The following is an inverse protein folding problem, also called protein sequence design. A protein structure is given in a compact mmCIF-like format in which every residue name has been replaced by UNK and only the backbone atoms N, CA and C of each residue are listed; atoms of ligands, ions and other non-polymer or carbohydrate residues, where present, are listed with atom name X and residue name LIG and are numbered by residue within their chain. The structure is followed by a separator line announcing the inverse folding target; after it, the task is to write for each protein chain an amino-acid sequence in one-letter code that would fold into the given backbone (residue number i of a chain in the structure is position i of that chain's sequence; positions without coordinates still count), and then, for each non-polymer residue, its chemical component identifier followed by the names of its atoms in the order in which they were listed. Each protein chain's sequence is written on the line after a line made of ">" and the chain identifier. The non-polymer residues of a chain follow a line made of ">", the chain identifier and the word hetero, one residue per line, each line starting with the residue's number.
data_IF_986648235109
#
_entry.id   IF_986648235109
#
_cell.length_a   1.000
_cell.length_b   1.000
_cell.length_c   1.000
_cell.angle_alpha   90.00
_cell.angle_beta   90.00
_cell.angle_gamma   90.00
#
_symmetry.space_group_name_H-M   'P 1'
#
loop_
_entity.id
_entity.type
_entity.pdbx_description
1 polymer ?
#
# COMPACT_ATOMS: atom_id res chain seq x y z
N UNK A 1 24.91 -1.86 -46.09
CA UNK A 1 25.03 -0.61 -45.05
C UNK A 1 23.98 0.06 -44.15
N UNK A 2 22.90 -1.00 -43.29
CA UNK A 2 21.93 -0.60 -42.78
C UNK A 2 21.46 -0.14 -41.51
N UNK A 3 21.35 1.29 -41.22
CA UNK A 3 21.45 1.82 -40.29
C UNK A 3 20.18 0.95 -39.39
N UNK A 4 20.09 -0.08 -38.07
CA UNK A 4 19.26 -0.19 -36.97
C UNK A 4 18.75 1.24 -36.57
N UNK A 5 17.97 1.70 -37.04
CA UNK A 5 17.22 2.54 -36.11
C UNK A 5 16.95 1.86 -34.87
N UNK A 6 17.81 2.07 -34.14
CA UNK A 6 17.35 1.60 -32.21
C UNK A 6 15.96 2.58 -32.20
N UNK A 7 15.05 2.09 -32.35
CA UNK A 7 13.41 2.75 -31.64
C UNK A 7 13.83 2.82 -30.02
N UNK A 8 14.72 3.63 -29.77
CA UNK A 8 14.51 3.93 -28.29
C UNK A 8 12.91 4.80 -28.16
N UNK A 9 12.16 3.35 -27.74
CA UNK A 9 11.00 3.27 -27.23
C UNK A 9 11.78 3.93 -25.91
N UNK A 10 10.92 5.19 -25.90
CA UNK A 10 10.75 6.12 -24.33
C UNK A 10 10.62 5.10 -23.00
N UNK A 11 11.21 4.09 -22.72
CA UNK A 11 10.95 3.23 -21.38
C UNK A 11 9.97 4.36 -20.43
N UNK A 12 8.78 3.54 -19.96
CA UNK A 12 8.36 4.36 -19.11
C UNK A 12 8.85 4.53 -17.83
N UNK A 13 8.69 5.01 -16.91
CA UNK A 13 9.36 4.89 -15.36
C UNK A 13 8.49 4.84 -14.62
N UNK A 14 7.34 4.88 -14.61
CA UNK A 14 6.15 4.49 -13.46
C UNK A 14 4.97 3.59 -14.48
N UNK A 15 4.24 2.74 -13.58
CA UNK A 15 3.11 2.64 -14.16
C UNK A 15 1.79 3.28 -13.15
N UNK A 16 2.19 4.05 -12.20
CA UNK A 16 1.64 4.93 -11.41
C UNK A 16 1.02 6.77 -11.89
N UNK A 17 2.20 6.68 -12.65
CA UNK A 17 2.61 8.43 -13.61
C UNK A 17 3.13 8.18 -14.66
N UNK A 18 1.63 8.83 -16.00
CA UNK A 18 2.46 9.08 -17.05
C UNK A 18 2.17 10.45 -17.57
N UNK A 19 3.15 10.79 -17.86
CA UNK A 19 2.56 12.63 -18.36
C UNK A 19 2.24 12.25 -19.93
N UNK A 20 1.01 13.63 -20.01
CA UNK A 20 0.63 13.89 -21.13
C UNK A 20 0.73 13.45 -22.58
N UNK A 21 2.31 13.77 -22.76
CA UNK A 21 2.74 13.00 -24.28
C UNK A 21 3.03 11.65 -23.88
N UNK A 22 2.50 10.91 -23.17
CA UNK A 22 2.91 9.68 -23.07
C UNK A 22 1.64 8.78 -23.05
N UNK A 23 0.68 9.60 -22.83
CA UNK A 23 -0.50 8.63 -22.63
C UNK A 23 -1.36 8.30 -23.91
N UNK A 24 -0.89 9.08 -25.22
CA UNK A 24 -1.05 8.39 -26.33
C UNK A 24 -0.81 7.55 -26.42
N UNK A 25 0.31 6.60 -25.85
CA UNK A 25 0.82 5.14 -26.71
C UNK A 25 0.90 4.51 -25.33
N UNK A 26 0.33 4.81 -24.38
CA UNK A 26 -0.07 4.22 -22.62
C UNK A 26 -1.28 4.54 -22.65
N UNK A 27 -2.05 3.24 -21.93
CA UNK A 27 -3.15 3.41 -21.06
C UNK A 27 -3.03 3.94 -19.66
N UNK A 28 -3.48 5.36 -19.88
CA UNK A 28 -3.58 5.79 -18.07
C UNK A 28 -4.91 5.99 -17.30
N UNK A 29 -4.95 4.75 -16.32
CA UNK A 29 -5.68 4.28 -15.55
C UNK A 29 -6.25 5.49 -14.84
N UNK A 30 -5.25 6.53 -14.03
CA UNK A 30 -5.60 7.26 -12.81
C UNK A 30 -4.71 8.33 -13.13
N UNK A 31 -4.47 9.91 -12.88
CA UNK A 31 -3.15 10.38 -12.26
C UNK A 31 -3.60 10.63 -10.61
N UNK A 32 -2.37 10.41 -9.86
CA UNK A 32 -2.18 10.27 -8.57
C UNK A 32 -2.72 11.85 -7.99
N UNK A 33 -2.97 12.02 -7.12
CA UNK A 33 -2.92 13.22 -6.29
C UNK A 33 -1.68 13.65 -5.69
N UNK A 34 -0.69 14.64 -6.43
CA UNK A 34 0.32 14.95 -6.06
C UNK A 34 0.45 16.86 -5.56
N UNK A 35 0.83 16.45 -4.56
CA UNK A 35 0.94 18.43 -4.02
C UNK A 35 1.58 18.50 -2.24
N UNK A 36 3.00 18.79 -3.51
CA UNK A 36 4.30 18.62 -2.45
C UNK A 36 4.31 19.86 -1.63
N UNK A 37 3.50 20.79 -2.12
CA UNK A 37 3.48 22.33 -1.22
C UNK A 37 2.78 22.26 -0.04
N UNK A 38 1.57 21.31 0.30
CA UNK A 38 0.89 20.93 1.25
C UNK A 38 1.95 20.07 2.10
N UNK A 39 2.81 19.10 1.61
CA UNK A 39 3.67 18.55 2.47
C UNK A 39 5.25 19.19 3.11
N UNK A 40 5.44 20.69 1.93
CA UNK A 40 6.34 21.26 2.43
C UNK A 40 6.22 22.09 4.02
N UNK A 41 4.58 22.37 3.79
CA UNK A 41 4.34 23.11 5.04
C UNK A 41 4.46 22.62 6.68
N UNK A 42 4.77 21.20 6.14
CA UNK A 42 5.10 20.23 6.96
C UNK A 42 6.33 19.76 6.95
N UNK A 43 7.42 20.44 6.36
CA UNK A 43 8.93 19.94 5.70
C UNK A 43 9.50 18.99 6.95
N UNK A 44 9.40 19.79 8.59
CA UNK A 44 10.18 18.88 9.60
C UNK A 44 9.70 17.55 9.78
N UNK A 45 8.02 17.23 9.79
CA UNK A 45 7.99 16.06 10.19
C UNK A 45 8.13 14.83 8.88
N UNK A 46 8.07 15.58 7.54
CA UNK A 46 8.46 14.53 6.40
C UNK A 46 9.88 14.13 6.36
N UNK A 47 11.34 15.29 6.88
CA UNK A 47 12.40 14.91 7.48
C UNK A 47 12.63 14.04 8.92
N UNK A 48 11.87 14.12 9.92
CA UNK A 48 12.06 13.05 10.73
C UNK A 48 11.49 11.99 10.07
N UNK A 49 10.84 11.37 9.37
CA UNK A 49 10.45 10.36 8.28
C UNK A 49 11.41 9.68 7.78
N UNK A 50 12.10 10.53 6.86
CA UNK A 50 12.82 10.22 6.10
C UNK A 50 14.45 9.77 6.82
N UNK A 51 14.74 10.12 7.55
CA UNK A 51 15.52 9.99 8.89
C UNK A 51 15.68 8.94 9.32
N UNK A 52 14.68 8.84 10.20
CA UNK A 52 13.75 7.78 10.98
C UNK A 52 13.90 6.33 10.37
N UNK A 53 13.26 6.27 8.96
CA UNK A 53 13.01 5.21 8.28
C UNK A 53 14.38 5.20 7.65
N UNK A 54 15.58 5.63 8.05
CA UNK A 54 16.84 5.32 6.60
C UNK A 54 16.51 5.36 5.26
N UNK A 55 15.66 5.99 4.74
CA UNK A 55 15.41 6.44 3.34
C UNK A 55 16.79 7.19 2.95
N UNK A 56 17.16 6.70 2.12
CA UNK A 56 18.36 7.51 1.11
C UNK A 56 17.47 8.50 0.13
N UNK A 57 17.33 9.63 0.48
CA UNK A 57 16.69 10.55 -0.55
C UNK A 57 17.03 12.15 -0.15
N UNK A 58 17.59 12.96 -1.14
CA UNK A 58 17.94 14.39 -1.09
C UNK A 58 16.86 15.38 -1.16
N UNK A 59 16.64 15.95 -0.23
CA UNK A 59 14.95 16.26 -0.09
C UNK A 59 15.48 17.58 -0.47
N UNK A 60 16.13 18.40 -0.64
CA UNK A 60 16.58 19.32 -0.77
C UNK A 60 16.48 19.08 -2.89
N UNK A 61 17.20 18.61 -3.24
CA UNK A 61 16.87 18.35 -4.56
C UNK A 61 15.51 18.43 -5.03
N UNK A 62 14.91 17.40 -4.18
CA UNK A 62 13.12 16.78 -4.48
C UNK A 62 12.65 18.14 -4.47
N UNK A 63 12.59 19.23 -3.56
CA UNK A 63 12.05 20.67 -3.50
C UNK A 63 12.71 21.69 -4.37
N UNK A 64 13.79 21.31 -5.12
CA UNK A 64 14.56 22.17 -6.18
C UNK A 64 13.65 22.01 -7.37
N UNK A 65 13.41 20.64 -7.79
CA UNK A 65 12.82 19.69 -9.01
C UNK A 65 11.42 20.47 -8.77
N UNK A 66 10.65 20.70 -7.58
CA UNK A 66 9.06 20.42 -7.40
C UNK A 66 9.32 21.92 -7.55
N UNK A 67 9.97 23.28 -7.16
CA UNK A 67 9.80 24.40 -7.44
C UNK A 67 9.72 24.56 -8.85
N UNK A 68 10.97 24.41 -9.55
CA UNK A 68 11.17 24.16 -11.10
C UNK A 68 10.18 24.12 -12.02
N UNK A 69 9.63 22.72 -11.81
CA UNK A 69 8.57 22.58 -12.21
C UNK A 69 7.19 23.53 -12.35
N UNK A 70 7.15 24.20 -10.81
CA UNK A 70 5.70 24.77 -10.60
C UNK A 70 6.11 26.53 -11.42
N UNK A 71 7.76 26.86 -11.27
CA UNK A 71 7.87 28.05 -12.15
C UNK A 71 6.96 27.74 -13.40
N UNK A 72 7.77 26.45 -14.30
CA UNK A 72 7.49 26.54 -15.17
C UNK A 72 5.96 26.05 -16.27
N UNK A 73 5.15 25.78 -15.25
CA UNK A 73 3.97 25.04 -15.22
C UNK A 73 2.96 26.55 -14.68
N UNK A 74 3.43 27.83 -13.79
CA UNK A 74 3.09 29.39 -13.84
C UNK A 74 2.96 30.18 -15.15
N UNK A 75 4.56 29.77 -15.70
CA UNK A 75 4.81 30.42 -17.18
C UNK A 75 3.91 29.87 -18.20
N UNK A 76 3.70 28.37 -18.25
CA UNK A 76 2.95 27.92 -19.15
C UNK A 76 1.37 28.46 -18.94
N UNK A 77 0.60 28.61 -17.92
CA UNK A 77 -0.40 29.06 -17.03
C UNK A 77 -0.96 30.59 -17.94
N UNK A 78 -0.07 31.25 -17.57
CA UNK A 78 0.50 33.05 -17.92
C UNK A 78 0.34 32.90 -19.89
N UNK A 79 0.94 32.06 -20.03
CA UNK A 79 1.19 31.97 -21.59
C UNK A 79 -0.39 31.92 -22.18
N UNK A 80 -1.18 30.99 -21.68
CA UNK A 80 -2.49 30.26 -21.84
C UNK A 80 -3.32 31.23 -21.61
N UNK A 81 -3.16 32.13 -20.84
CA UNK A 81 -4.10 33.62 -20.65
C UNK A 81 -3.99 34.29 -21.33
N UNK A 82 -2.77 34.70 -21.65
CA UNK A 82 -2.26 35.50 -22.42
C UNK A 82 -3.10 35.48 -24.14
N UNK A 83 -2.91 34.07 -24.78
CA UNK A 83 -3.14 33.68 -25.55
C UNK A 83 -4.92 33.75 -25.48
N UNK A 84 -5.50 33.25 -24.60
CA UNK A 84 -7.12 33.40 -24.70
C UNK A 84 -7.27 35.22 -24.71
N UNK A 85 -6.61 35.98 -23.88
CA UNK A 85 -6.66 37.63 -24.14
C UNK A 85 -6.52 37.94 -25.40
N UNK A 86 -5.72 37.87 -26.23
CA UNK A 86 -5.51 37.97 -27.49
C UNK A 86 -6.39 37.71 -28.38
N UNK A 87 -6.75 36.33 -27.95
CA UNK A 87 -7.63 35.69 -29.09
C UNK A 87 -9.00 36.61 -29.12
N UNK A 88 -9.63 36.83 -27.83
CA UNK A 88 -10.45 38.09 -27.51
C UNK A 88 -10.38 39.32 -28.28
N UNK A 89 -9.36 39.90 -27.90
CA UNK A 89 -9.10 41.25 -28.78
C UNK A 89 -8.92 41.19 -30.06
N UNK A 90 -8.54 40.04 -30.79
CA UNK A 90 -8.61 39.59 -32.11
C UNK A 90 -10.07 39.56 -32.69
N UNK A 91 -10.89 38.86 -31.79
CA UNK A 91 -12.31 38.62 -32.22
C UNK A 91 -12.99 40.17 -32.29
N UNK A 92 -12.69 41.19 -31.32
CA UNK A 92 -13.61 42.23 -31.40
C UNK A 92 -13.15 43.18 -31.94
N UNK A 93 -12.03 43.18 -32.88
CA UNK A 93 -11.35 44.15 -33.59
C UNK A 93 -11.61 43.62 -35.08
N UNK A 94 -12.22 42.37 -35.31
CA UNK A 94 -12.44 41.53 -36.65
C UNK A 94 -14.32 42.40 -36.54
N UNK A 95 -14.68 42.07 -35.65
CA UNK A 95 -16.38 42.96 -35.36
C UNK A 95 -16.27 44.20 -36.07
N UNK A 96 -14.98 44.85 -35.23
CA UNK A 96 -14.89 46.46 -35.90
C UNK A 96 -14.62 46.64 -37.36
N UNK A 97 -14.15 45.88 -38.09
CA UNK A 97 -13.56 46.18 -39.41
C UNK A 97 -12.01 46.56 -39.55
N UNK A 98 -11.17 46.16 -37.84
CA UNK A 98 -10.05 46.96 -37.82
C UNK A 98 -8.94 46.06 -38.36
N UNK A 99 -7.73 46.24 -38.50
CA UNK A 99 -6.46 45.98 -38.77
C UNK A 99 -6.08 44.64 -37.49
N UNK A 100 -5.76 42.96 -37.72
CA UNK A 100 -5.63 42.19 -36.64
C UNK A 100 -4.09 41.56 -37.18
N UNK A 101 -3.75 42.28 -38.26
CA UNK A 101 -2.40 41.13 -38.64
C UNK A 101 -1.42 41.14 -37.70
N UNK A 102 -0.74 42.01 -36.83
CA UNK A 102 0.21 42.38 -35.69
C UNK A 102 0.20 41.18 -34.65
N UNK A 103 -1.96 41.62 -34.59
CA UNK A 103 -2.29 40.13 -32.64
C UNK A 103 -2.26 38.88 -33.41
N UNK A 104 -2.08 38.67 -34.96
CA UNK A 104 -2.04 37.04 -35.21
C UNK A 104 -0.39 37.03 -35.49
N UNK A 105 -0.07 37.56 -35.67
CA UNK A 105 1.41 37.23 -35.37
C UNK A 105 1.97 36.89 -34.18
N UNK A 106 1.37 37.88 -33.10
CA UNK A 106 1.63 37.66 -31.91
C UNK A 106 1.29 36.41 -31.04
N UNK A 107 0.02 36.33 -31.55
CA UNK A 107 -0.63 34.86 -30.99
C UNK A 107 -0.18 33.71 -31.89
N UNK A 108 0.95 33.54 -32.75
CA UNK A 108 1.33 32.69 -33.49
C UNK A 108 2.81 32.47 -32.85
N UNK A 109 3.40 33.58 -32.33
CA UNK A 109 4.68 33.40 -31.50
C UNK A 109 4.06 32.62 -30.05
N UNK A 110 3.11 33.28 -29.59
CA UNK A 110 2.92 32.73 -27.96
C UNK A 110 2.45 30.97 -28.24
N UNK A 111 1.86 30.65 -29.32
CA UNK A 111 1.28 29.44 -29.51
C UNK A 111 2.68 28.60 -29.87
N UNK A 112 3.48 29.11 -30.68
CA UNK A 112 4.83 28.14 -31.08
C UNK A 112 5.56 27.98 -29.63
N UNK A 113 5.71 29.18 -28.72
CA UNK A 113 6.53 29.14 -27.42
C UNK A 113 5.76 27.97 -26.32
N UNK A 114 4.29 28.29 -26.57
CA UNK A 114 3.72 27.36 -25.60
C UNK A 114 3.76 25.95 -26.08
N UNK A 115 3.64 25.53 -27.64
CA UNK A 115 4.28 24.11 -27.87
C UNK A 115 5.60 23.94 -27.48
N UNK A 116 6.89 24.82 -27.31
CA UNK A 116 8.49 24.56 -27.08
C UNK A 116 8.16 24.07 -25.44
N UNK A 117 7.43 25.39 -24.54
CA UNK A 117 7.44 25.43 -23.50
C UNK A 117 6.54 23.80 -22.59
N UNK A 118 5.61 23.49 -23.15
CA UNK A 118 5.05 22.20 -23.01
C UNK A 118 6.03 20.75 -22.78
N UNK A 119 6.48 21.00 -24.03
CA UNK A 119 7.62 19.68 -25.09
C UNK A 119 9.02 19.41 -23.66
N UNK A 120 9.11 21.10 -23.43
CA UNK A 120 9.87 20.95 -21.92
C UNK A 120 9.39 20.45 -20.72
N UNK A 121 8.45 20.52 -20.59
CA UNK A 121 7.45 20.77 -18.85
C UNK A 121 6.88 19.65 -18.76
N UNK A 122 6.73 18.31 -19.53
CA UNK A 122 6.84 17.16 -19.38
C UNK A 122 7.59 16.38 -19.02
N UNK A 123 8.72 16.14 -19.07
CA UNK A 123 9.84 15.61 -18.65
C UNK A 123 10.32 16.50 -17.17
N UNK A 124 10.46 17.76 -17.15
CA UNK A 124 10.38 18.11 -15.74
C UNK A 124 9.30 17.92 -14.74
N UNK A 125 8.09 17.79 -15.25
CA UNK A 125 7.06 17.37 -14.65
C UNK A 125 7.03 15.73 -13.86
N UNK A 126 7.27 14.76 -15.34
CA UNK A 126 7.73 13.37 -14.58
C UNK A 126 8.63 13.57 -13.67
N UNK A 127 9.99 13.91 -13.77
CA UNK A 127 11.00 14.22 -12.71
C UNK A 127 10.50 14.60 -11.30
N UNK A 128 9.49 15.47 -11.60
CA UNK A 128 9.49 15.51 -10.24
C UNK A 128 8.18 15.02 -9.68
N UNK A 129 7.41 14.67 -10.35
CA UNK A 129 5.98 13.92 -9.79
C UNK A 129 7.10 12.69 -9.24
N UNK A 130 7.74 12.43 -9.84
CA UNK A 130 8.23 10.60 -9.35
C UNK A 130 9.17 10.97 -8.32
N UNK A 131 9.51 12.00 -8.51
CA UNK A 131 10.72 12.23 -6.75
C UNK A 131 9.48 12.54 -5.70
N UNK A 132 8.52 13.53 -6.28
CA UNK A 132 7.50 12.98 -4.77
C UNK A 132 6.77 12.16 -4.30
N UNK A 133 6.84 11.15 -5.52
CA UNK A 133 6.35 10.10 -5.22
C UNK A 133 6.93 8.89 -4.50
N UNK A 134 8.60 8.84 -4.83
CA UNK A 134 9.26 8.04 -4.09
C UNK A 134 9.32 8.25 -2.30
N UNK A 135 8.93 9.74 -1.99
CA UNK A 135 9.03 10.17 -0.27
C UNK A 135 7.64 9.10 0.40
N UNK A 136 8.36 9.02 1.82
CA UNK A 136 7.18 7.71 2.49
C UNK A 136 6.19 8.55 3.07
N UNK A 137 5.34 8.08 3.54
CA UNK A 137 3.95 8.54 4.48
C UNK A 137 5.15 9.31 5.96
N UNK A 138 3.84 10.23 6.29
CA UNK A 138 4.83 10.99 7.42
C UNK A 138 4.36 9.67 8.99
N UNK A 139 5.29 10.12 10.24
CA UNK A 139 4.87 9.31 10.74
C UNK A 139 4.41 9.77 12.08
N UNK A 140 3.57 9.04 12.58
CA UNK A 140 2.86 8.97 13.76
C UNK A 140 3.64 9.27 14.95
N UNK A 141 3.33 9.92 16.04
CA UNK A 141 3.55 10.70 17.36
C UNK A 141 4.20 9.35 18.43
N UNK A 142 3.19 8.29 18.33
CA UNK A 142 3.53 7.02 18.65
C UNK A 142 4.31 6.62 18.03
N UNK A 143 5.17 6.25 16.87
CA UNK A 143 6.02 5.60 16.38
C UNK A 143 7.30 5.89 16.49
N UNK A 144 7.83 4.30 17.47
CA UNK A 144 9.19 4.41 17.89
C UNK A 144 10.53 4.71 17.27
N UNK A 145 11.30 5.49 17.77
CA UNK A 145 12.06 5.65 16.97
C UNK A 145 13.52 5.02 16.40
N UNK A 146 13.38 3.82 17.12
CA UNK A 146 14.76 2.65 17.31
C UNK A 146 14.49 1.37 17.37
N UNK A 147 13.78 1.18 18.74
CA UNK A 147 13.50 -0.17 19.37
C UNK A 147 11.82 -0.50 19.10
N UNK A 148 11.58 -2.02 19.22
CA UNK A 148 10.03 -1.91 19.08
C UNK A 148 9.61 -1.68 20.68
N UNK A 149 8.49 -1.28 20.75
CA UNK A 149 7.94 -0.35 22.12
C UNK A 149 6.57 -1.22 22.69
N UNK A 150 6.36 -1.99 23.84
CA UNK A 150 5.79 -2.99 23.79
C UNK A 150 4.26 -2.23 24.21
N UNK A 151 2.96 -2.49 24.31
CA UNK A 151 2.11 -2.22 23.85
C UNK A 151 0.69 -2.99 25.21
N UNK A 152 0.75 -4.19 25.20
CA UNK A 152 0.40 -4.93 25.87
C UNK A 152 0.87 -6.48 25.43
N UNK A 153 0.55 -7.70 26.53
CA UNK A 153 1.45 -8.86 27.11
C UNK A 153 0.32 -9.28 27.94
N UNK A 154 0.15 -10.74 27.04
CA UNK A 154 -0.72 -11.80 27.60
C UNK A 154 -0.04 -13.24 28.06
N UNK A 155 0.18 -13.84 29.20
CA UNK A 155 0.97 -14.47 29.68
C UNK A 155 1.77 -15.10 28.74
N UNK A 156 2.57 -14.01 29.54
CA UNK A 156 4.16 -14.57 29.17
C UNK A 156 4.80 -15.56 29.34
N UNK A 157 5.84 -16.28 28.82
CA UNK A 157 6.05 -17.20 29.15
C UNK A 157 7.50 -17.53 28.64
N UNK A 158 8.32 -18.40 29.33
CA UNK A 158 9.79 -18.68 28.49
C UNK A 158 9.56 -20.28 28.38
N UNK A 159 8.69 -20.69 28.04
CA UNK A 159 9.09 -22.11 27.92
C UNK A 159 9.82 -22.48 26.70
N UNK A 160 10.30 -23.51 26.48
CA UNK A 160 11.34 -23.79 25.93
C UNK A 160 11.51 -25.33 24.95
N UNK A 161 10.94 -25.43 23.85
CA UNK A 161 10.23 -26.61 22.82
C UNK A 161 12.06 -27.23 22.21
N UNK A 162 12.39 -28.25 22.61
CA UNK A 162 13.41 -29.37 21.91
C UNK A 162 13.33 -28.95 20.72
N UNK A 163 11.86 -29.17 19.92
CA UNK A 163 11.40 -30.34 18.73
C UNK A 163 10.92 -28.99 17.89
N UNK A 164 11.41 -28.56 16.41
CA UNK A 164 10.64 -27.82 15.76
C UNK A 164 9.04 -27.78 15.70
N UNK A 165 8.16 -26.90 14.81
CA UNK A 165 6.86 -27.10 14.54
C UNK A 165 7.24 -27.86 13.63
N UNK A 166 8.01 -28.19 12.56
CA UNK A 166 8.05 -29.49 11.63
C UNK A 166 8.43 -30.64 12.15
N UNK A 167 9.25 -30.66 13.15
CA UNK A 167 9.32 -32.18 13.68
C UNK A 167 8.13 -32.38 14.59
N UNK A 168 7.54 -31.38 15.39
CA UNK A 168 5.59 -31.64 15.94
C UNK A 168 4.78 -32.20 14.71
N UNK A 169 4.95 -31.48 14.36
CA UNK A 169 3.87 -31.44 12.87
C UNK A 169 3.74 -33.25 12.57
N UNK A 170 4.73 -33.50 12.18
CA UNK A 170 5.38 -34.65 11.34
C UNK A 170 4.57 -34.88 10.08
N UNK A 171 3.30 -36.05 9.99
CA UNK A 171 2.53 -36.19 9.22
C UNK A 171 1.60 -35.32 8.61
N UNK A 172 1.42 -34.27 9.58
CA UNK A 172 0.35 -33.35 9.55
C UNK A 172 0.84 -31.98 8.00
N UNK A 173 2.26 -32.05 8.31
CA UNK A 173 2.72 -31.20 7.67
C UNK A 173 3.71 -31.35 6.91
N UNK A 174 3.37 -31.65 5.12
CA UNK A 174 4.17 -32.21 4.28
C UNK A 174 5.18 -31.04 3.53
N UNK A 175 6.04 -30.89 4.00
CA UNK A 175 6.99 -29.39 2.54
C UNK A 175 7.75 -30.26 1.52
N UNK A 176 7.39 -29.69 0.48
CA UNK A 176 7.74 -29.78 -1.03
C UNK A 176 9.21 -29.15 -1.08
N UNK A 177 9.44 -28.06 -0.82
CA UNK A 177 10.30 -27.20 -0.13
C UNK A 177 10.39 -25.74 0.60
N UNK A 178 11.08 -24.99 1.09
CA UNK A 178 10.95 -24.22 1.94
C UNK A 178 10.29 -23.53 1.98
N UNK A 179 9.18 -23.19 0.95
CA UNK A 179 8.44 -22.53 0.50
C UNK A 179 7.16 -22.84 0.60
N UNK A 180 7.10 -24.14 0.59
CA UNK A 180 5.73 -25.16 0.01
C UNK A 180 5.24 -26.07 0.50
N UNK A 181 3.86 -25.79 0.88
CA UNK A 181 3.77 -26.71 1.92
C UNK A 181 2.39 -27.26 2.04
N UNK A 182 1.97 -28.74 2.95
CA UNK A 182 0.55 -28.87 2.63
C UNK A 182 0.06 -29.02 4.02
N UNK A 183 -0.97 -28.71 4.35
CA UNK A 183 -1.71 -29.21 5.68
C UNK A 183 -1.97 -30.34 6.04
N UNK A 184 -2.69 -31.59 6.47
CA UNK A 184 -3.18 -33.31 6.54
C UNK A 184 -3.88 -32.93 8.10
N UNK A 185 -5.08 -33.09 7.85
CA UNK A 185 -5.68 -34.16 9.03
C UNK A 185 -6.03 -32.80 10.26
N UNK A 186 -5.68 -33.03 11.25
CA UNK A 186 -6.36 -31.94 11.90
C UNK A 186 -5.29 -30.75 12.09
N UNK A 187 -4.19 -30.51 11.33
CA UNK A 187 -3.79 -29.02 10.84
C UNK A 187 -4.70 -28.69 9.81
N UNK A 188 -4.80 -29.31 8.67
CA UNK A 188 -5.95 -28.98 8.08
C UNK A 188 -7.13 -28.33 8.73
N UNK A 189 -7.51 -29.04 9.30
CA UNK A 189 -9.00 -28.83 10.64
C UNK A 189 -8.97 -27.09 10.99
N UNK A 190 -7.93 -27.52 11.66
CA UNK A 190 -7.04 -25.73 12.52
C UNK A 190 -7.05 -25.01 11.28
N UNK A 191 -6.69 -24.57 10.31
CA UNK A 191 -6.66 -23.71 9.75
C UNK A 191 -8.30 -23.55 9.40
N UNK A 192 -8.89 -24.52 8.97
CA UNK A 192 -10.56 -23.90 8.60
C UNK A 192 -11.87 -22.91 9.77
N UNK A 193 -10.98 -24.14 10.94
CA UNK A 193 -11.43 -23.85 12.49
C UNK A 193 -11.23 -22.35 12.85
N UNK A 194 -10.08 -22.37 12.88
CA UNK A 194 -8.99 -20.83 13.46
C UNK A 194 -9.58 -19.55 12.09
N UNK A 195 -9.86 -19.75 11.16
CA UNK A 195 -9.87 -18.81 10.22
C UNK A 195 -11.65 -18.66 10.78
N UNK A 196 -12.59 -19.65 10.62
CA UNK A 196 -14.30 -19.58 11.27
C UNK A 196 -14.47 -18.55 12.68
N UNK A 197 -13.65 -19.25 13.57
CA UNK A 197 -13.10 -18.43 14.42
C UNK A 197 -13.17 -16.71 14.80
N UNK A 198 -11.39 -16.46 13.98
CA UNK A 198 -11.56 -14.89 13.67
C UNK A 198 -12.32 -14.56 13.20
N UNK A 199 -13.07 -14.39 11.81
CA UNK A 199 -14.08 -14.17 11.16
C UNK A 199 -15.01 -13.53 11.97
N UNK A 200 -15.67 -14.50 13.14
CA UNK A 200 -16.85 -14.54 13.90
C UNK A 200 -16.61 -13.11 14.88
N UNK A 201 -15.24 -12.71 15.47
CA UNK A 201 -14.98 -11.79 15.96
C UNK A 201 -14.82 -10.30 15.28
N UNK A 202 -15.38 -10.24 14.25
CA UNK A 202 -15.20 -9.25 12.90
C UNK A 202 -17.06 -9.16 12.52
N UNK A 203 -17.74 -9.56 13.48
CA UNK A 203 -18.84 -9.58 13.60
C UNK A 203 -19.80 -8.24 12.85
N UNK A 204 -19.08 -7.54 13.08
CA UNK A 204 -19.46 -5.73 12.88
C UNK A 204 -19.15 -5.31 11.30
N UNK A 205 -17.96 -6.14 11.22
CA UNK A 205 -17.42 -5.97 9.81
C UNK A 205 -18.04 -6.57 8.23
N UNK A 206 -18.33 -5.69 7.19
CA UNK A 206 -18.69 -6.30 6.17
C UNK A 206 -17.80 -7.16 5.32
N UNK A 207 -18.16 -9.02 5.46
CA UNK A 207 -17.56 -9.52 4.82
C UNK A 207 -16.73 -8.94 3.45
N UNK A 208 -15.88 -9.53 2.16
CA UNK A 208 -16.16 -9.37 1.26
C UNK A 208 -14.57 -10.34 0.52
N UNK A 209 -14.99 -10.89 -0.91
CA UNK A 209 -14.51 -11.86 -1.86
C UNK A 209 -13.75 -10.50 -2.18
N UNK A 210 -12.23 -10.55 -2.47
CA UNK A 210 -11.20 -9.91 -3.13
C UNK A 210 -10.68 -10.68 -4.07
N UNK A 211 -10.24 -9.88 -4.89
CA UNK A 211 -9.48 -10.09 -6.04
C UNK A 211 -7.99 -11.23 -5.78
N UNK A 212 -7.46 -12.07 -6.39
CA UNK A 212 -6.16 -12.51 -5.90
C UNK A 212 -5.20 -12.01 -6.88
N UNK A 213 -5.41 -11.15 -8.12
CA UNK A 213 -4.71 -10.46 -8.61
C UNK A 213 -5.03 -8.85 -9.03
N UNK A 214 -3.77 -8.04 -9.14
CA UNK A 214 -3.61 -6.64 -9.41
C UNK A 214 -2.77 -6.78 -10.57
N UNK A 215 -2.95 -4.99 -10.94
CA UNK A 215 -2.42 -4.40 -12.43
C UNK A 215 -0.50 -3.15 -11.37
N UNK A 216 0.34 -3.03 -11.75
CA UNK A 216 1.27 -2.91 -11.86
C UNK A 216 0.90 -1.62 -10.93
N UNK A 217 0.53 -0.71 -11.36
CA UNK A 217 -0.41 0.71 -11.15
C UNK A 217 -0.94 0.36 -9.65
N UNK A 218 -1.55 -0.30 -8.60
CA UNK A 218 -2.10 -0.86 -7.53
C UNK A 218 -0.39 -1.20 -6.99
N UNK A 219 0.45 -1.68 -7.19
CA UNK A 219 1.38 -2.21 -6.45
C UNK A 219 2.09 -0.89 -6.51
N UNK A 220 2.53 -0.19 -7.64
CA UNK A 220 3.10 1.35 -7.06
C UNK A 220 1.97 2.19 -6.40
N UNK A 221 1.02 2.23 -6.94
CA UNK A 221 -0.32 3.37 -5.74
C UNK A 221 -0.03 2.75 -4.56
N UNK A 222 0.65 1.36 -4.09
CA UNK A 222 0.71 1.32 -2.62
C UNK A 222 2.13 1.48 -2.50
N UNK A 223 2.97 2.49 -3.23
CA UNK A 223 4.39 2.63 -2.54
C UNK A 223 5.35 1.15 -2.72
N UNK A 224 5.03 0.16 -3.80
CA UNK A 224 5.59 -0.65 -3.81
C UNK A 224 6.45 -0.60 -5.39
N UNK A 225 7.56 -1.16 -5.05
CA UNK A 225 8.03 -1.20 -6.97
C UNK A 225 7.86 -2.45 -7.58
N UNK A 226 7.13 -2.48 -8.19
CA UNK A 226 6.09 -3.58 -9.15
C UNK A 226 7.15 -4.45 -9.61
N UNK A 227 8.68 -3.88 -10.20
CA UNK A 227 9.80 -4.06 -10.77
C UNK A 227 10.88 -5.10 -9.42
N UNK A 228 10.42 -4.61 -8.76
CA UNK A 228 11.34 -5.68 -7.35
C UNK A 228 10.79 -7.02 -7.07
N UNK A 229 11.50 -7.80 -6.47
CA UNK A 229 10.75 -9.58 -6.54
C UNK A 229 9.95 -9.35 -5.14
N UNK A 230 9.63 -7.73 -4.81
CA UNK A 230 8.74 -8.28 -3.43
C UNK A 230 7.36 -8.55 -3.43
N UNK A 231 6.90 -8.53 -4.88
CA UNK A 231 5.74 -9.10 -5.57
C UNK A 231 5.77 -10.11 -6.33
N UNK A 232 4.87 -11.21 -6.43
CA UNK A 232 5.09 -12.06 -7.69
C UNK A 232 4.23 -11.44 -8.84
N UNK A 233 4.84 -11.53 -10.40
CA UNK A 233 4.41 -11.19 -11.16
C UNK A 233 4.31 -12.20 -12.12
N UNK A 234 3.11 -12.06 -12.90
CA UNK A 234 2.90 -13.18 -13.82
C UNK A 234 3.61 -12.99 -14.76
N UNK A 235 4.19 -13.86 -15.80
CA UNK A 235 4.50 -13.07 -17.16
C UNK A 235 3.18 -13.82 -18.04
N UNK A 236 3.51 -13.15 -18.87
CA UNK A 236 2.74 -12.95 -19.81
C UNK A 236 3.11 -13.68 -21.08
N UNK A 237 2.96 -14.75 -21.71
CA UNK A 237 3.24 -15.48 -22.88
C UNK A 237 3.75 -14.40 -24.42
N UNK A 238 3.18 -13.16 -24.51
CA UNK A 238 2.89 -11.96 -25.22
C UNK A 238 3.82 -10.70 -24.99
N UNK A 239 4.45 -10.65 -25.47
CA UNK A 239 5.52 -9.34 -25.18
C UNK A 239 4.27 -8.14 -25.06
N UNK A 240 3.89 -7.73 -24.38
CA UNK A 240 3.01 -6.36 -23.82
C UNK A 240 4.05 -5.94 -22.97
N UNK A 241 3.39 -4.44 -22.91
CA UNK A 241 4.41 -3.21 -21.87
C UNK A 241 4.37 -3.84 -21.04
N UNK A 242 5.96 -3.72 -20.45
CA UNK A 242 6.42 -3.68 -18.97
C UNK A 242 5.37 -3.20 -18.08
N UNK A 243 4.58 -2.33 -17.90
CA UNK A 243 4.17 -1.37 -16.75
C UNK A 243 2.43 -1.74 -16.95
N UNK A 244 2.12 -2.70 -17.72
CA UNK A 244 0.61 -3.72 -17.22
C UNK A 244 0.92 -4.83 -16.51
N UNK A 245 1.39 -4.99 -15.86
CA UNK A 245 1.76 -6.56 -15.66
C UNK A 245 0.87 -6.73 -14.76
N UNK A 246 0.39 -8.18 -14.76
CA UNK A 246 -0.46 -8.61 -13.49
C UNK A 246 0.37 -9.47 -12.77
N UNK A 247 0.18 -8.83 -11.07
CA UNK A 247 0.45 -9.69 -9.60
C UNK A 247 -0.45 -10.83 -9.19
N UNK A 248 0.16 -11.71 -8.75
CA UNK A 248 -0.72 -12.25 -8.13
C UNK A 248 -0.12 -12.02 -6.16
N UNK A 249 -1.02 -11.25 -5.44
CA UNK A 249 -1.24 -10.68 -4.29
C UNK A 249 -1.84 -11.43 -3.19
N UNK A 250 -3.21 -12.25 -4.04
CA UNK A 250 -3.95 -12.83 -2.96
C UNK A 250 -5.52 -12.09 -2.61
N UNK A 251 -6.49 -12.50 -2.41
CA UNK A 251 -7.31 -11.67 -1.76
C UNK A 251 -7.37 -11.00 -0.57
N UNK A 252 -6.31 -11.78 0.34
CA UNK A 252 -6.28 -11.10 1.70
C UNK A 252 -4.86 -10.59 1.91
N UNK A 253 -4.61 -9.60 0.72
CA UNK A 253 -4.21 -8.30 0.72
C UNK A 253 -4.59 -7.07 0.99
N UNK A 254 -3.52 -6.07 1.39
CA UNK A 254 -3.70 -4.51 0.99
C UNK A 254 -4.05 -4.33 -0.45
N UNK A 255 -3.14 -4.62 -1.36
CA UNK A 255 -3.21 -4.73 -2.90
C UNK A 255 -4.59 -5.14 -3.69
N UNK A 256 -5.49 -6.07 -2.89
CA UNK A 256 -6.96 -6.11 -3.38
C UNK A 256 -7.73 -5.77 -3.06
N UNK A 257 -7.54 -4.74 -1.52
CA UNK A 257 -8.61 -3.87 -1.20
C UNK A 257 -8.29 -2.35 -2.11
N UNK A 258 -6.95 -1.80 -2.22
CA UNK A 258 -6.75 -0.87 -2.52
C UNK A 258 -7.40 -1.16 -4.62
N UNK A 259 -7.26 -2.43 -5.15
CA UNK A 259 -7.70 -2.87 -6.36
C UNK A 259 -9.31 -2.28 -5.99
N UNK A 260 -9.72 -2.89 -5.56
CA UNK A 260 -11.50 -2.56 -5.48
C UNK A 260 -11.80 -1.12 -5.15
N UNK A 261 -10.90 -0.47 -5.04
CA UNK A 261 -11.11 0.73 -4.20
C UNK A 261 -10.41 2.24 -5.08
N UNK A 262 -9.67 1.72 -6.53
CA UNK A 262 -9.04 2.69 -7.30
C UNK A 262 -9.42 3.58 -7.78
N UNK A 263 -9.71 4.60 -8.04
CA UNK A 263 -11.10 5.67 -8.60
C UNK A 263 -12.52 5.84 -7.91
N UNK A 264 -12.15 5.09 -6.19
CA UNK A 264 -13.38 4.88 -6.32
C UNK A 264 -14.16 6.41 -5.32
N UNK A 265 -15.35 6.57 -5.74
CA UNK A 265 -16.17 7.20 -4.60
C UNK A 265 -17.41 7.27 -4.05
N UNK A 266 -16.90 7.22 -2.99
CA UNK A 266 -17.72 7.17 -1.60
C UNK A 266 -18.83 7.80 -1.40
N UNK A 267 -19.54 7.92 -1.09
CA UNK A 267 -20.78 8.60 -0.29
C UNK A 267 -20.50 8.55 1.81
N UNK A 268 -20.59 9.86 1.90
CA UNK A 268 -20.23 10.23 3.44
C UNK A 268 -20.91 9.33 4.09
N UNK A 269 -22.38 9.67 3.93
CA UNK A 269 -22.98 8.78 5.17
C UNK A 269 -22.78 7.19 5.28
N UNK A 270 -21.99 6.68 3.97
CA UNK A 270 -21.48 5.35 4.08
C UNK A 270 -19.74 5.22 5.18
N UNK A 271 -19.53 6.11 5.24
CA UNK A 271 -18.21 6.47 6.25
C UNK A 271 -18.87 5.82 7.59
N UNK A 272 -17.93 5.33 8.64
CA UNK A 272 -16.70 4.58 8.08
C UNK A 272 -17.09 3.05 7.66
N UNK A 273 -16.31 2.69 6.63
CA UNK A 273 -16.47 1.58 6.16
C UNK A 273 -15.74 0.74 6.56
N UNK A 274 -16.12 -0.39 7.33
CA UNK A 274 -15.19 -1.37 8.06
C UNK A 274 -15.62 -2.70 6.96
N UNK A 275 -13.83 -3.56 6.35
CA UNK A 275 -14.46 -4.75 5.45
C UNK A 275 -13.19 -5.69 5.82
N UNK A 276 -14.07 -6.73 5.71
CA UNK A 276 -12.79 -7.92 6.06
C UNK A 276 -12.82 -9.67 4.96
N UNK A 277 -11.81 -10.01 4.56
CA UNK A 277 -11.85 -10.85 3.64
C UNK A 277 -10.87 -12.19 4.69
N UNK A 278 -10.95 -13.50 4.41
CA UNK A 278 -10.58 -14.77 4.43
C UNK A 278 -10.13 -15.26 3.20
N UNK A 279 -8.88 -15.08 2.66
CA UNK A 279 -8.60 -15.40 1.69
C UNK A 279 -6.78 -15.83 1.61
N UNK A 280 -6.25 -16.18 0.39
CA UNK A 280 -4.76 -16.71 0.07
C UNK A 280 -4.38 -14.84 0.05
N UNK A 281 -3.04 -15.25 1.28
CA UNK A 281 -1.76 -14.09 0.74
C UNK A 281 -0.77 -14.72 -0.54
N UNK A 282 -0.59 -14.14 -1.35
CA UNK A 282 1.36 -14.43 -1.55
C UNK A 282 2.21 -13.57 -1.82
N UNK A 283 3.09 -13.80 -0.62
CA UNK A 283 4.63 -13.30 -0.53
C UNK A 283 5.83 -13.60 -1.13
N UNK A 284 6.80 -13.21 -1.88
CA UNK A 284 8.02 -13.55 -1.99
C UNK A 284 8.25 -13.66 -0.83
N UNK A 285 8.72 -14.32 -0.40
CA UNK A 285 9.20 -13.84 1.14
C UNK A 285 10.64 -14.29 1.08
N UNK A 286 11.33 -13.18 1.43
CA UNK A 286 12.78 -12.86 0.69
C UNK A 286 14.05 -13.16 2.24
N UNK A 287 13.30 -12.98 3.33
CA UNK A 287 13.49 -13.36 4.48
C UNK A 287 13.88 -14.73 4.72
N UNK A 288 15.01 -15.29 4.99
CA UNK A 288 14.68 -16.60 5.38
C UNK A 288 14.57 -17.41 7.33
N UNK A 289 13.52 -17.49 6.79
CA UNK A 289 13.09 -18.35 8.18
C UNK A 289 12.69 -19.76 8.28
N UNK A 290 12.75 -20.74 9.07
CA UNK A 290 12.05 -22.06 9.39
C UNK A 290 10.94 -22.43 8.75
N UNK A 291 10.29 -23.17 7.91
CA UNK A 291 9.09 -24.05 7.88
C UNK A 291 8.05 -23.05 7.51
N UNK A 292 7.05 -23.21 8.34
CA UNK A 292 5.85 -22.01 8.51
C UNK A 292 6.25 -20.41 8.29
N UNK A 293 7.41 -20.37 9.05
CA UNK A 293 7.53 -18.58 8.87
C UNK A 293 8.26 -18.22 7.86
N UNK A 294 8.49 -18.52 6.93
CA UNK A 294 8.85 -18.33 5.57
C UNK A 294 8.53 -18.47 4.16
N UNK A 295 7.16 -19.41 4.14
CA UNK A 295 6.28 -19.59 3.28
C UNK A 295 5.75 -18.49 2.54
N UNK A 296 5.40 -19.10 1.00
CA UNK A 296 4.80 -18.27 -0.43
C UNK A 296 3.64 -17.62 0.06
N UNK A 297 2.88 -18.52 0.05
CA UNK A 297 1.39 -18.51 -0.26
C UNK A 297 1.29 -19.14 1.78
N UNK A 298 -0.03 -18.32 2.64
CA UNK A 298 -0.36 -18.29 3.70
C UNK A 298 -2.10 -17.84 3.63
N UNK A 299 -3.20 -19.04 4.24
CA UNK A 299 -4.42 -18.52 4.40
C UNK A 299 -4.48 -17.60 5.47
N UNK A 300 -4.66 -16.47 5.53
CA UNK A 300 -4.73 -15.16 6.28
C UNK A 300 -6.09 -14.19 6.02
N UNK A 301 -5.99 -14.17 7.37
CA UNK A 301 -7.18 -12.67 7.02
C UNK A 301 -7.41 -11.98 7.25
N UNK A 302 -7.80 -10.82 6.34
CA UNK A 302 -7.20 -9.66 6.39
C UNK A 302 -8.23 -8.58 6.97
N UNK A 303 -8.31 -7.33 7.27
CA UNK A 303 -9.42 -5.85 7.64
C UNK A 303 -8.64 -4.75 7.15
N UNK A 304 -9.93 -3.66 6.33
CA UNK A 304 -9.75 -2.61 5.62
C UNK A 304 -10.53 -1.89 6.33
N UNK A 305 -10.62 -0.74 6.75
CA UNK A 305 -11.29 0.24 7.38
C UNK A 305 -10.71 1.87 6.25
N UNK A 306 -12.28 2.54 6.21
CA UNK A 306 -12.01 3.79 5.27
C UNK A 306 -12.72 4.81 5.93
N UNK A 307 -11.84 5.62 6.61
CA UNK A 307 -12.64 6.79 7.83
C UNK A 307 -12.84 8.26 6.70
N UNK A 308 -13.80 9.11 7.14
CA UNK A 308 -13.47 10.09 7.44
C UNK A 308 -12.25 11.34 7.17
N UNK A 309 -12.14 11.88 6.58
CA UNK A 309 -10.43 13.15 6.71
C UNK A 309 -10.80 13.76 8.72
N UNK A 310 -10.66 12.72 9.19
CA UNK A 310 -10.63 13.11 10.78
C UNK A 310 -9.87 12.39 11.32
N UNK A 311 -8.55 13.10 11.93
CA UNK A 311 -7.40 12.32 12.86
C UNK A 311 -7.89 11.64 13.68
N UNK A 312 -9.31 12.55 14.73
CA UNK A 312 -9.28 12.13 15.69
C UNK A 312 -10.28 10.74 15.96
N UNK A 313 -11.23 10.76 14.60
CA UNK A 313 -12.05 9.27 14.55
C UNK A 313 -11.02 8.50 13.79
N UNK A 314 -9.74 8.46 13.56
CA UNK A 314 -8.98 7.61 13.01
C UNK A 314 -8.20 7.15 14.26
N UNK A 315 -7.81 7.86 15.36
CA UNK A 315 -7.65 7.27 16.69
C UNK A 315 -8.21 6.27 17.10
N UNK A 316 -9.80 7.10 17.38
CA UNK A 316 -10.39 5.81 17.92
C UNK A 316 -11.08 4.99 17.41
N UNK A 317 -10.67 4.94 16.16
CA UNK A 317 -11.14 3.72 15.64
C UNK A 317 -9.99 2.51 15.12
N UNK A 318 -8.86 3.09 15.70
CA UNK A 318 -7.69 2.63 15.48
C UNK A 318 -7.33 1.73 16.48
N UNK A 319 -8.06 2.12 18.40
CA UNK A 319 -7.81 1.65 19.20
C UNK A 319 -8.69 0.83 19.88
N UNK A 320 -9.86 1.08 18.69
CA UNK A 320 -10.98 -0.11 18.77
C UNK A 320 -10.24 -1.70 17.78
N UNK A 321 -9.83 -1.17 16.87
CA UNK A 321 -9.27 -2.50 16.54
C UNK A 321 -8.09 -3.10 17.34
N UNK A 322 -7.39 -2.00 17.62
CA UNK A 322 -6.47 -2.86 18.67
C UNK A 322 -7.20 -3.21 20.07
N UNK A 323 -8.06 -3.22 20.66
CA UNK A 323 -8.65 -3.69 21.39
C UNK A 323 -9.24 -4.82 20.99
N UNK A 324 -10.09 -5.13 19.88
CA UNK A 324 -10.18 -6.04 19.55
C UNK A 324 -9.16 -7.22 18.98
N UNK A 325 -8.66 -7.02 18.41
CA UNK A 325 -7.30 -7.54 18.39
C UNK A 325 -6.62 -8.65 19.95
N UNK A 326 -6.83 -7.64 21.11
CA UNK A 326 -6.12 -7.75 22.04
C UNK A 326 -7.00 -9.24 22.65
N UNK A 327 -8.56 -8.94 22.06
CA UNK A 327 -9.76 -10.21 22.63
C UNK A 327 -9.97 -11.03 22.02
N UNK A 328 -9.79 -11.02 20.56
CA UNK A 328 -9.55 -12.55 19.61
C UNK A 328 -8.49 -13.35 20.28
N UNK A 329 -7.15 -13.15 20.67
CA UNK A 329 -5.93 -13.38 20.30
C UNK A 329 -6.21 -14.29 22.18
N UNK A 330 -6.59 -13.37 22.97
CA UNK A 330 -6.59 -14.06 24.74
C UNK A 330 -7.71 -15.18 24.36
N UNK A 331 -8.39 -15.11 23.65
CA UNK A 331 -9.58 -16.00 23.52
C UNK A 331 -8.49 -17.73 23.18
N UNK A 332 -7.40 -17.49 22.13
CA UNK A 332 -7.32 -18.60 21.95
C UNK A 332 -5.89 -19.22 23.29
N UNK A 333 -5.91 -18.68 24.16
CA UNK A 333 -5.23 -19.23 25.49
C UNK A 333 -3.70 -19.32 25.23
N UNK A 334 -3.13 -19.12 23.95
CA UNK A 334 -2.03 -18.46 24.03
C UNK A 334 -0.89 -17.09 24.67
N UNK A 335 0.54 -17.52 24.35
CA UNK A 335 1.43 -16.09 24.53
C UNK A 335 1.59 -15.43 23.86
N UNK A 336 1.12 -14.23 23.89
CA UNK A 336 1.36 -13.21 22.35
C UNK A 336 1.50 -11.75 23.34
N UNK A 337 1.89 -10.82 22.33
CA UNK A 337 2.32 -9.34 22.34
C UNK A 337 2.01 -8.65 21.48
N UNK A 338 1.64 -7.48 22.12
CA UNK A 338 1.59 -6.56 20.63
C UNK A 338 2.98 -5.24 20.98
N UNK A 339 3.22 -4.75 19.86
CA UNK A 339 4.39 -3.87 19.72
C UNK A 339 4.05 -2.89 18.93
N UNK A 340 4.84 -1.46 18.78
CA UNK A 340 4.91 -0.62 18.02
C UNK A 340 5.94 -0.75 17.24
N UNK A 341 5.90 -0.90 16.24
CA UNK A 341 7.29 -1.21 15.16
C UNK A 341 7.83 -0.21 15.24
N UNK A 342 9.24 -0.06 15.05
CA UNK A 342 10.18 1.17 14.88
C UNK A 342 10.11 1.63 13.63
N UNK A 343 10.33 3.20 13.36
CA UNK A 343 9.91 3.25 11.66
C UNK A 343 11.03 2.94 10.74
N UNK A 344 12.42 2.30 11.00
CA UNK A 344 13.31 1.82 9.96
C UNK A 344 12.23 0.32 9.54
N UNK A 345 11.57 -0.52 10.03
CA UNK A 345 10.89 -1.19 9.89
C UNK A 345 9.22 -1.46 9.05
N UNK A 346 8.69 0.01 9.02
CA UNK A 346 7.61 0.25 8.15
C UNK A 346 7.59 0.58 6.88
N UNK A 347 6.59 0.20 6.62
CA UNK A 347 6.70 0.13 4.64
C UNK A 347 6.68 1.64 4.64
N UNK A 348 6.99 2.12 3.46
CA UNK A 348 6.27 3.90 2.81
C UNK A 348 5.34 4.27 3.14
N UNK A 349 4.11 3.46 3.18
CA UNK A 349 2.72 3.51 3.25
C UNK A 349 2.22 4.23 4.67
N UNK A 350 2.55 3.52 5.53
CA UNK A 350 2.19 3.03 7.29
C UNK A 350 3.13 4.48 7.64
N UNK A 351 1.95 4.86 8.70
CA UNK A 351 2.31 6.24 9.94
C UNK A 351 2.68 5.23 11.26
N UNK A 352 2.42 4.33 11.31
CA UNK A 352 2.21 3.67 12.67
C UNK A 352 1.95 2.17 12.40
N UNK A 353 2.42 1.14 12.87
CA UNK A 353 2.28 -0.29 12.47
C UNK A 353 2.56 -0.85 14.35
N UNK A 354 1.28 -1.95 14.34
CA UNK A 354 1.04 -2.47 15.55
C UNK A 354 1.30 -3.66 15.48
N UNK A 355 2.31 -4.60 15.87
CA UNK A 355 2.39 -6.22 15.58
C UNK A 355 1.72 -6.59 16.87
N UNK A 356 1.35 -8.11 15.73
CA UNK A 356 1.01 -9.01 17.01
C UNK A 356 1.56 -10.12 16.77
N UNK A 357 2.50 -10.72 17.85
CA UNK A 357 3.50 -11.47 17.87
C UNK A 357 3.44 -12.16 18.98
N UNK A 358 3.55 -14.06 18.60
CA UNK A 358 3.22 -15.17 19.14
C UNK A 358 4.85 -15.70 19.63
N UNK A 359 5.68 -16.10 20.45
CA UNK A 359 6.39 -16.33 21.31
C UNK A 359 6.87 -17.77 20.38
N UNK A 360 7.77 -18.16 19.37
CA UNK A 360 8.29 -19.55 19.09
C UNK A 360 9.12 -20.39 19.96
N UNK A 361 8.67 -21.09 20.89
CA UNK A 361 9.68 -22.04 21.93
C UNK A 361 10.96 -22.38 21.60
N UNK A 362 10.88 -22.92 20.00
CA UNK A 362 12.02 -23.42 19.93
C UNK A 362 13.10 -22.97 19.15
N UNK A 363 12.66 -21.39 18.30
CA UNK A 363 13.34 -20.11 18.07
C UNK A 363 13.95 -19.25 19.26
N UNK A 364 12.97 -19.63 20.02
CA UNK A 364 13.34 -18.17 21.15
C UNK A 364 13.15 -17.09 20.71
N UNK A 365 12.16 -16.75 19.89
CA UNK A 365 11.81 -15.55 18.76
C UNK A 365 10.52 -15.14 19.23
N UNK A 366 10.32 -13.76 18.74
CA UNK A 366 8.73 -13.44 18.56
C UNK A 366 8.22 -13.62 16.92
N UNK A 367 7.51 -13.87 16.51
CA UNK A 367 6.80 -14.28 15.43
C UNK A 367 5.89 -13.49 15.22
N UNK A 368 5.54 -12.31 13.86
CA UNK A 368 4.63 -11.95 13.97
C UNK A 368 3.36 -12.69 13.31
N UNK A 369 2.01 -13.01 13.68
CA UNK A 369 1.14 -13.17 13.76
C UNK A 369 0.22 -12.84 13.22
N UNK A 370 0.28 -11.20 13.18
CA UNK A 370 -0.68 -10.69 12.57
C UNK A 370 -0.34 -8.74 12.57
N UNK A 371 -0.83 -8.10 12.18
CA UNK A 371 -0.46 -6.16 12.24
C UNK A 371 -1.43 -5.58 11.65
N UNK A 372 -1.84 -4.66 12.95
CA UNK A 372 -2.78 -3.26 12.19
C UNK A 372 -1.92 -2.17 12.06
N UNK A 373 -2.04 -1.43 10.76
CA UNK A 373 -1.50 -0.40 10.33
C UNK A 373 -2.08 1.13 10.46
N UNK A 374 -1.92 2.34 10.37
CA UNK A 374 -2.68 3.37 10.48
C UNK A 374 -1.89 3.63 8.87
N UNK A 375 -2.22 3.75 7.71
CA UNK A 375 -2.20 4.23 6.94
C UNK A 375 -1.94 6.07 6.30
N UNK A 376 -3.24 6.10 7.25
CA UNK A 376 -3.65 7.36 6.95
C UNK A 376 -4.59 7.81 5.60
N UNK A 377 -4.08 9.21 4.43
CA UNK A 377 -4.70 9.78 3.19
C UNK A 377 -3.51 9.43 2.12
N UNK A 378 -2.45 8.56 2.70
CA UNK A 378 -1.49 8.27 1.60
C UNK A 378 -1.58 7.29 0.22
N UNK A 379 -2.30 6.27 0.94
CA UNK A 379 -2.76 5.20 -0.62
C UNK A 379 -4.15 6.06 -1.16
N UNK A 380 -5.06 6.86 -0.36
CA UNK A 380 -6.07 7.39 -0.95
C UNK A 380 -5.64 8.26 -1.71
N UNK A 381 -4.88 9.08 -1.94
CA UNK A 381 -4.62 10.27 -2.47
C UNK A 381 -3.55 9.80 -3.96
N UNK A 382 -3.03 8.28 -3.85
CA UNK A 382 -2.52 7.68 -4.95
C UNK A 382 -3.50 7.13 -5.85
N UNK A 383 -4.23 6.78 -5.09
CA UNK A 383 -5.40 5.53 -5.96
C UNK A 383 -6.23 6.66 -6.43
N UNK A 384 -7.02 7.74 -6.10
CA UNK A 384 -7.97 8.50 -6.08
C UNK A 384 -9.56 7.72 -5.06
N UNK A 385 -9.04 7.22 -4.11
CA UNK A 385 -10.15 6.81 -2.99
C UNK A 385 -10.28 7.78 -2.45
N UNK A 386 -12.20 8.67 -2.68
CA UNK A 386 -12.44 9.72 -2.20
C UNK A 386 -13.69 9.76 -1.72
N UNK A 387 -14.30 10.52 -1.55
CA UNK A 387 -15.54 10.93 -0.66
C UNK A 387 -16.01 12.30 -0.71
N UNK A 388 -17.18 13.03 -1.07
CA UNK A 388 -17.49 14.60 -1.47
C UNK A 388 -18.53 14.74 -0.11
N UNK A 389 -18.22 15.67 0.57
CA UNK A 389 -18.68 16.51 1.52
C UNK A 389 -19.18 17.60 1.34
N UNK A 390 -20.47 18.32 1.06
CA UNK A 390 -20.44 19.46 0.74
C UNK A 390 -19.89 20.27 -0.55
N UNK A 391 -19.94 19.14 -1.41
CA UNK A 391 -19.58 19.50 -2.98
C UNK A 391 -18.14 19.50 -2.96
N UNK A 392 -16.97 19.30 -1.89
CA UNK A 392 -15.68 18.98 -1.86
C UNK A 392 -15.44 17.64 -1.96
N UNK A 393 -14.99 17.64 -2.69
CA UNK A 393 -14.04 16.10 -2.69
C UNK A 393 -12.51 16.25 -2.15
N UNK A 394 -12.94 15.22 -0.81
CA UNK A 394 -12.29 15.08 0.04
C UNK A 394 -11.47 13.27 -0.25
N UNK A 395 -10.30 13.08 0.33
CA UNK A 395 -9.57 11.73 0.73
C UNK A 395 -9.47 10.98 1.71
N UNK A 396 -10.14 9.57 2.00
CA UNK A 396 -10.48 9.18 2.97
C UNK A 396 -9.14 8.72 3.70
N UNK A 397 -9.01 8.59 5.19
CA UNK A 397 -8.20 7.84 6.05
C UNK A 397 -8.48 6.56 5.92
N UNK A 398 -7.14 5.93 5.50
CA UNK A 398 -7.19 4.17 5.88
C UNK A 398 -6.45 3.74 7.01
N UNK A 399 -7.14 2.50 7.34
CA UNK A 399 -6.75 1.33 8.37
C UNK A 399 -6.59 0.20 7.87
N UNK A 400 -5.15 -0.46 7.42
CA UNK A 400 -5.61 -1.97 7.31
C UNK A 400 -4.42 -2.87 8.04
N UNK A 401 -5.16 -4.35 8.01
CA UNK A 401 -4.31 -4.92 8.73
C UNK A 401 -4.97 -6.33 8.61
N UNK A 402 -3.59 -7.20 9.06
CA UNK A 402 -4.03 -8.80 8.82
C UNK A 402 -3.93 -8.95 10.26
N UNK A 403 -5.53 -9.62 10.53
CA UNK A 403 -5.66 -10.09 11.84
C UNK A 403 -5.23 -11.47 12.36
N UNK A 404 -5.00 -12.05 10.91
CA UNK A 404 -4.35 -13.35 11.43
C UNK A 404 -3.49 -14.15 10.01
N UNK A 405 -2.82 -14.64 10.18
CA UNK A 405 -1.70 -15.23 9.82
C UNK A 405 -1.84 -16.85 9.88
N UNK A 406 -2.34 -17.60 9.46
CA UNK A 406 -2.55 -18.98 9.83
C UNK A 406 -0.99 -19.83 9.98
N UNK A 407 -0.45 -19.90 9.12
CA UNK A 407 1.03 -20.83 9.25
C UNK A 407 1.89 -20.00 10.61
N UNK A 408 2.30 -18.65 10.57
CA UNK A 408 3.06 -18.50 11.80
C UNK A 408 2.64 -18.54 13.41
N UNK A 409 1.31 -18.92 13.14
CA UNK A 409 0.38 -19.04 13.99
C UNK A 409 0.04 -20.81 14.63
N UNK A 410 -0.08 -20.91 13.60
CA UNK A 410 0.02 -23.16 13.69
C UNK A 410 1.37 -23.31 14.12
N UNK A 411 2.45 -23.13 13.81
CA UNK A 411 4.16 -22.88 14.09
C UNK A 411 3.63 -22.97 15.26
N UNK A 412 3.62 -21.60 16.21
CA UNK A 412 3.91 -21.54 17.43
C UNK A 412 2.93 -21.98 18.27
N UNK A 413 1.90 -22.45 17.99
CA UNK A 413 1.06 -23.38 18.50
C UNK A 413 1.24 -25.19 18.94
N UNK A 414 1.99 -25.26 17.74
CA UNK A 414 2.95 -26.88 17.64
C UNK A 414 3.93 -26.59 18.70
N UNK A 415 4.84 -25.56 18.56
CA UNK A 415 5.73 -25.72 19.61
C UNK A 415 5.23 -25.22 21.01
N UNK A 416 4.57 -24.97 20.79
CA UNK A 416 3.92 -24.37 22.74
C UNK A 416 3.43 -25.46 23.16
N UNK A 417 2.44 -26.51 22.67
CA UNK A 417 1.75 -27.50 22.74
C UNK A 417 2.70 -28.95 23.04
N UNK A 418 3.91 -28.89 22.49
CA UNK A 418 4.88 -29.71 22.29
C UNK A 418 4.34 -31.34 21.54
N UNK A 419 3.62 -31.15 21.19
CA UNK A 419 2.47 -32.32 20.56
C UNK A 419 1.34 -32.25 19.35
N UNK A 420 0.58 -33.00 18.88
CA UNK A 420 -0.19 -32.83 18.07
C UNK A 420 -1.97 -32.85 18.38
N UNK A 421 -1.55 -34.05 19.25
CA UNK A 421 -3.34 -34.48 20.70
C UNK A 421 -3.95 -33.11 20.87
N UNK A 422 -3.03 -31.88 21.21
CA UNK A 422 -3.86 -30.55 21.90
C UNK A 422 -4.17 -29.89 20.69
N UNK A 423 -4.00 -29.98 19.40
CA UNK A 423 -3.74 -28.52 18.38
C UNK A 423 -5.48 -28.32 17.91
N UNK A 424 -6.39 -29.15 18.32
CA UNK A 424 -7.70 -28.58 17.97
C UNK A 424 -8.39 -28.76 19.83
N UNK A 425 -8.79 -27.69 20.02
CA UNK A 425 -8.72 -27.15 21.14
C UNK A 425 -10.16 -27.23 21.46
N UNK A 426 -10.84 -27.88 22.70
CA UNK A 426 -12.43 -27.63 22.67
C UNK A 426 -12.96 -26.33 22.44
N UNK A 427 -12.57 -25.06 22.45
CA UNK A 427 -12.88 -24.00 22.09
C UNK A 427 -12.71 -23.38 20.80
N UNK A 428 -12.04 -24.48 20.02
CA UNK A 428 -11.96 -24.41 18.17
C UNK A 428 -12.72 -25.16 17.79
N UNK A 429 -12.90 -26.43 18.40
CA UNK A 429 -14.22 -27.04 18.19
C UNK A 429 -15.66 -26.98 17.56
N UNK A 430 -15.99 -25.70 18.67
CA UNK A 430 -17.18 -25.22 18.85
C UNK A 430 -17.57 -24.30 17.17
N UNK A 431 -16.20 -24.28 16.83
CA UNK A 431 -16.34 -23.63 14.95
C UNK A 431 -16.48 -24.63 14.14
N UNK A 432 -16.91 -25.68 14.22
CA UNK A 432 -16.99 -26.55 12.74
C UNK A 432 -17.93 -25.96 12.02
#
# INVERSE_FOLDING_TARGET
>A
MTRYLQIVTRRLSSALYVTADKAQDHFVLLTPYINFDEQLENKPKLERSIKLRGINVDLERIERRWLFFRYLDEQRLTLELTKGEIGKEIADLLKRGDNVENLKLQAKLIKDDLKMLKNYLYGVEESAALAVLSLPNSLHPNTPDDTERLLFEYLPTSQRSSRSHMEIGGSLIKFINPYLYYLRGDAALFEYLLTSYMSSTLASFTRISNSDFCRSVIVEGCATDFRDKSVFTLEKCTGDVEFTRTHLVGGASLYAFMTYFTKHLVTEKRLPLRLFTTARSYNPNTVRDDGLFSVNQETSLEFFLALKDDEQEMEEEFNKVVSLLITSYKALGYHFRLVYIPAQKLKNHECLRVSIEMFSSFTQTYKEVGHCSIIDSFLSKRLLFTYDINKERKFVRIISGTLLKVPPLLACVLENNGRTDNLLTDFLRKYV
#
